data_IF_217936113983
#
_entry.id   IF_217936113983
#
_cell.length_a   1.000
_cell.length_b   1.000
_cell.length_c   1.000
_cell.angle_alpha   90.00
_cell.angle_beta   90.00
_cell.angle_gamma   90.00
#
_symmetry.space_group_name_H-M   'P 1'
#
loop_
_entity.id
_entity.type
_entity.pdbx_description
1 polymer ?
#
# COMPACT_ATOMS: atom_id res chain seq x y z
N UNK A 1 52.49 -37.63 -29.10
CA UNK A 1 52.02 -36.88 -30.35
C UNK A 1 51.64 -35.89 -30.06
N UNK A 2 50.78 -34.69 -30.48
CA UNK A 2 50.10 -33.64 -30.71
C UNK A 2 49.05 -34.19 -30.18
N UNK A 3 48.00 -33.39 -29.79
CA UNK A 3 47.74 -31.52 -29.52
C UNK A 3 46.77 -31.34 -28.26
N UNK A 4 46.31 -29.84 -28.02
CA UNK A 4 47.50 -28.71 -28.32
C UNK A 4 46.50 -27.53 -28.92
N UNK A 5 45.34 -27.06 -28.14
CA UNK A 5 44.47 -25.79 -28.27
C UNK A 5 44.68 -24.70 -27.47
N UNK A 6 44.42 -23.54 -28.08
CA UNK A 6 44.96 -22.21 -27.42
C UNK A 6 44.01 -21.34 -27.68
N UNK A 7 43.49 -20.26 -26.89
CA UNK A 7 42.36 -19.39 -27.44
C UNK A 7 42.23 -18.18 -28.12
N UNK A 8 41.27 -17.98 -28.34
CA UNK A 8 40.76 -16.86 -29.15
C UNK A 8 40.26 -15.61 -28.86
N UNK A 9 40.47 -14.51 -29.05
CA UNK A 9 39.68 -13.38 -29.85
C UNK A 9 40.85 -12.06 -30.05
N UNK A 10 41.13 -11.55 -30.79
CA UNK A 10 41.71 -9.86 -30.76
C UNK A 10 41.09 -9.11 -31.55
N UNK A 11 41.29 -8.05 -31.51
CA UNK A 11 40.86 -6.55 -31.96
C UNK A 11 41.37 -6.15 -32.95
N UNK A 12 39.98 -5.51 -33.77
CA UNK A 12 40.46 -4.47 -35.07
C UNK A 12 39.75 -3.06 -35.33
N UNK A 13 40.40 -2.20 -35.23
CA UNK A 13 39.94 -1.09 -35.25
C UNK A 13 40.31 -0.98 -37.29
N UNK A 14 39.39 0.25 -37.78
CA UNK A 14 39.28 0.59 -39.05
C UNK A 14 38.66 1.78 -39.26
N UNK A 15 39.63 3.01 -39.23
CA UNK A 15 39.16 4.44 -39.65
C UNK A 15 38.46 4.37 -41.76
N UNK A 16 38.05 5.60 -41.69
CA UNK A 16 37.87 6.25 -42.97
C UNK A 16 36.65 6.42 -43.16
N UNK A 17 36.08 8.35 -43.81
CA UNK A 17 36.65 9.13 -44.10
C UNK A 17 36.18 10.20 -44.88
N UNK A 18 36.20 11.45 -44.33
CA UNK A 18 35.50 12.91 -45.39
C UNK A 18 34.36 12.55 -46.47
N UNK A 19 34.24 14.07 -47.13
CA UNK A 19 34.47 15.10 -47.23
C UNK A 19 33.00 15.78 -47.83
N UNK A 20 32.48 17.02 -48.04
CA UNK A 20 32.66 18.22 -47.56
C UNK A 20 32.62 19.44 -47.87
N UNK A 21 31.96 20.88 -47.72
CA UNK A 21 31.03 21.98 -47.91
C UNK A 21 29.55 22.05 -48.13
N UNK A 22 28.93 22.50 -48.80
CA UNK A 22 28.93 24.41 -48.65
C UNK A 22 27.85 25.13 -48.53
N UNK A 23 27.50 25.94 -48.06
CA UNK A 23 26.95 27.68 -48.18
C UNK A 23 25.27 27.89 -48.75
N UNK A 24 25.22 29.16 -48.38
CA UNK A 24 23.78 29.44 -49.00
C UNK A 24 22.65 29.51 -48.04
N UNK A 25 22.23 30.28 -47.19
CA UNK A 25 21.24 31.87 -47.69
C UNK A 25 20.11 31.43 -48.24
N UNK A 26 19.00 32.10 -48.32
CA UNK A 26 18.53 33.07 -47.58
C UNK A 26 16.85 32.68 -47.08
N UNK A 27 16.14 33.87 -46.59
CA UNK A 27 14.92 34.55 -46.80
C UNK A 27 13.89 34.55 -45.76
N UNK A 28 13.65 35.91 -44.94
CA UNK A 28 12.65 36.65 -44.62
C UNK A 28 12.57 36.76 -43.22
N UNK A 29 12.76 38.28 -42.38
CA UNK A 29 12.31 38.70 -41.63
C UNK A 29 10.59 38.51 -40.69
N UNK A 30 9.91 38.92 -39.97
CA UNK A 30 10.31 40.12 -39.03
C UNK A 30 9.27 40.06 -37.83
N UNK A 31 10.09 40.85 -36.54
CA UNK A 31 9.34 41.56 -35.52
C UNK A 31 7.75 40.99 -35.23
N UNK A 32 7.76 41.62 -33.63
CA UNK A 32 6.92 41.42 -32.35
C UNK A 32 5.50 40.99 -32.16
N UNK A 33 5.28 40.64 -30.94
CA UNK A 33 4.15 40.64 -30.05
C UNK A 33 3.69 38.97 -30.10
N UNK A 34 3.22 38.96 -28.84
CA UNK A 34 2.34 38.85 -28.20
C UNK A 34 2.72 38.78 -26.59
N UNK A 35 2.45 40.18 -25.75
CA UNK A 35 2.66 40.07 -24.51
C UNK A 35 1.22 40.12 -23.83
N UNK A 36 0.84 39.03 -23.09
CA UNK A 36 -0.33 39.06 -21.85
C UNK A 36 -0.11 37.38 -21.28
N UNK A 37 -0.35 37.46 -20.32
CA UNK A 37 -0.36 38.42 -19.08
C UNK A 37 0.19 37.79 -18.04
N UNK A 38 1.14 38.59 -16.92
CA UNK A 38 1.18 38.88 -15.66
C UNK A 38 1.35 37.24 -14.52
N UNK A 39 2.51 36.96 -14.37
CA UNK A 39 2.59 36.43 -13.56
C UNK A 39 2.84 37.41 -12.29
N UNK A 40 1.91 37.57 -10.98
CA UNK A 40 1.71 38.34 -10.04
C UNK A 40 0.57 37.98 -8.74
N UNK A 41 0.93 37.17 -8.13
CA UNK A 41 -0.02 37.00 -6.41
C UNK A 41 1.25 37.22 -5.66
N UNK A 42 1.19 38.48 -5.04
CA UNK A 42 1.72 38.75 -3.59
C UNK A 42 1.12 39.74 -3.21
N UNK A 43 0.94 39.69 -1.78
CA UNK A 43 0.14 40.10 -1.01
C UNK A 43 -1.12 39.90 -1.07
N UNK A 44 -1.54 39.94 0.71
CA UNK A 44 -3.23 39.94 0.76
C UNK A 44 -3.60 40.82 1.79
N UNK A 45 -4.62 41.84 1.86
CA UNK A 45 -5.08 42.09 3.17
C UNK A 45 -6.31 42.10 2.89
N UNK A 46 -6.80 41.61 4.49
CA UNK A 46 -8.50 42.11 4.97
C UNK A 46 -8.77 43.22 4.71
N UNK A 47 -10.89 42.92 4.47
CA UNK A 47 -11.33 43.85 5.16
C UNK A 47 -12.50 42.91 5.50
N UNK A 48 -13.58 43.28 6.59
CA UNK A 48 -15.26 42.35 6.57
C UNK A 48 -15.85 43.58 6.27
N UNK A 49 -17.17 42.81 5.86
CA UNK A 49 -19.09 43.50 6.10
C UNK A 49 -19.68 42.06 5.44
N UNK A 50 -20.63 42.61 6.43
CA UNK A 50 -21.83 41.48 6.27
C UNK A 50 -23.41 42.74 5.61
N UNK A 51 -23.94 42.09 5.19
CA UNK A 51 -25.06 42.45 4.18
C UNK A 51 -26.23 41.20 3.91
N UNK A 52 -27.14 40.91 4.22
CA UNK A 52 -28.08 39.56 4.10
C UNK A 52 -28.97 40.57 3.54
N UNK A 53 -29.47 39.97 2.28
CA UNK A 53 -30.62 40.32 1.88
C UNK A 53 -31.27 39.06 1.31
N UNK A 54 -32.78 38.56 0.71
CA UNK A 54 -33.35 37.51 0.90
C UNK A 54 -33.74 37.53 -1.02
N UNK A 55 -33.81 36.95 -1.82
CA UNK A 55 -34.81 36.09 -2.34
C UNK A 55 -34.06 35.20 -3.30
N UNK A 56 -35.74 34.04 -3.52
CA UNK A 56 -35.71 33.14 -4.86
C UNK A 56 -34.70 32.35 -5.17
N UNK A 57 -35.21 30.89 -4.77
CA UNK A 57 -35.15 29.95 -6.20
C UNK A 57 -33.63 29.61 -6.94
N UNK A 58 -32.64 29.04 -6.42
CA UNK A 58 -31.93 28.33 -6.97
C UNK A 58 -31.92 26.96 -7.03
N UNK A 59 -32.47 26.36 -7.69
CA UNK A 59 -32.45 24.87 -7.12
C UNK A 59 -30.99 24.22 -7.17
N UNK A 60 -30.74 22.77 -6.76
CA UNK A 60 -29.54 22.70 -6.92
C UNK A 60 -28.11 22.80 -6.68
N UNK A 61 -28.40 23.27 -5.20
CA UNK A 61 -27.01 23.31 -3.99
C UNK A 61 -27.07 22.35 -2.90
N UNK A 62 -27.88 21.23 -2.45
CA UNK A 62 -27.53 20.17 -1.82
C UNK A 62 -27.40 18.70 -1.76
N UNK A 63 -27.18 18.58 -3.41
CA UNK A 63 -26.35 17.21 -3.54
C UNK A 63 -24.94 17.70 -4.20
N UNK A 64 -24.46 18.29 -2.40
CA UNK A 64 -22.98 18.27 -2.07
C UNK A 64 -22.82 17.84 -1.35
N UNK A 65 -23.56 16.79 -0.04
CA UNK A 65 -22.99 15.80 0.27
C UNK A 65 -22.28 14.30 -0.60
N UNK A 66 -21.12 15.04 -1.20
CA UNK A 66 -21.00 14.21 -2.20
C UNK A 66 -20.25 13.30 -2.03
N UNK A 67 -20.64 11.60 -2.32
CA UNK A 67 -19.66 10.38 -2.44
C UNK A 67 -19.21 9.81 -1.78
N UNK A 68 -18.42 10.49 -0.45
CA UNK A 68 -17.71 10.47 0.09
C UNK A 68 -16.93 8.96 0.60
N UNK A 69 -17.95 8.12 0.62
CA UNK A 69 -17.33 6.82 0.66
C UNK A 69 -18.13 5.64 0.31
N UNK A 70 -18.28 5.77 -1.27
CA UNK A 70 -18.66 5.07 -1.98
C UNK A 70 -18.71 3.47 -2.22
N UNK A 71 -17.13 3.64 -2.26
CA UNK A 71 -16.35 2.58 -2.29
C UNK A 71 -15.85 1.46 -0.98
N UNK A 72 -16.45 2.36 0.89
CA UNK A 72 -16.54 1.39 1.60
C UNK A 72 -18.02 1.49 1.90
N UNK A 73 -18.87 1.50 1.53
CA UNK A 73 -20.45 1.28 0.97
C UNK A 73 -20.43 -0.11 1.48
N UNK A 74 -20.51 -1.08 2.69
CA UNK A 74 -20.97 -2.01 2.56
C UNK A 74 -21.29 -3.29 1.73
N UNK A 75 -22.18 -2.51 1.31
CA UNK A 75 -23.11 -3.43 -0.26
C UNK A 75 -22.32 -3.32 -1.21
N UNK A 76 -21.53 -2.30 -1.41
CA UNK A 76 -20.45 -2.17 -2.94
C UNK A 76 -19.44 -3.36 -2.67
N UNK A 77 -18.87 -3.81 -1.62
CA UNK A 77 -17.84 -4.48 -1.40
C UNK A 77 -17.90 -5.82 -1.42
N UNK A 78 -16.86 -6.66 -1.68
CA UNK A 78 -17.37 -8.09 -1.99
C UNK A 78 -17.00 -8.47 -0.38
N UNK A 79 -18.08 -8.92 -0.30
CA UNK A 79 -18.12 -9.98 1.27
C UNK A 79 -17.60 -11.48 1.23
N UNK A 80 -16.18 -11.25 0.98
CA UNK A 80 -15.40 -12.57 1.15
C UNK A 80 -14.87 -13.26 2.59
N UNK A 81 -13.68 -13.73 2.53
CA UNK A 81 -13.05 -13.77 3.68
C UNK A 81 -11.67 -12.74 3.75
N UNK A 82 -11.78 -11.82 2.74
CA UNK A 82 -10.77 -10.86 2.98
C UNK A 82 -11.32 -9.16 3.49
N UNK A 83 -13.27 -9.43 3.61
CA UNK A 83 -13.59 -8.40 4.04
C UNK A 83 -13.53 -7.22 4.80
N UNK A 84 -13.45 -7.48 5.72
CA UNK A 84 -12.03 -6.80 6.82
C UNK A 84 -11.15 -6.12 6.96
N UNK A 85 -10.35 -6.98 6.33
CA UNK A 85 -8.91 -6.40 6.02
C UNK A 85 -9.14 -5.71 4.54
N UNK A 86 -9.72 -6.22 3.95
CA UNK A 86 -10.04 -4.97 2.51
C UNK A 86 -10.22 -3.96 3.22
N UNK A 87 -11.30 -3.57 4.16
CA UNK A 87 -12.03 -2.38 4.48
C UNK A 87 -11.15 -1.47 5.67
N UNK A 88 -10.57 -2.15 6.05
CA UNK A 88 -9.42 -1.37 7.03
C UNK A 88 -8.62 -0.87 6.33
N UNK A 89 -7.97 -1.83 5.05
CA UNK A 89 -6.59 -1.40 4.15
C UNK A 89 -6.91 -0.11 3.61
N UNK A 90 -8.20 0.08 3.10
CA UNK A 90 -8.71 0.92 2.35
C UNK A 90 -9.00 2.49 3.23
N UNK A 91 -9.61 2.04 4.19
CA UNK A 91 -9.63 2.99 5.22
C UNK A 91 -8.49 3.89 5.53
N UNK A 92 -7.57 2.87 5.77
CA UNK A 92 -6.17 3.76 6.05
C UNK A 92 -5.88 4.49 4.68
N UNK A 93 -5.73 3.61 3.37
CA UNK A 93 -5.02 4.35 2.14
C UNK A 93 -6.25 5.71 2.12
N UNK A 94 -6.75 5.12 1.67
CA UNK A 94 -8.06 6.90 1.48
C UNK A 94 -8.19 8.28 2.36
N UNK A 95 -7.67 7.67 3.79
CA UNK A 95 -7.59 8.96 4.85
C UNK A 95 -5.81 9.40 4.61
N UNK A 96 -5.43 8.78 3.31
CA UNK A 96 -3.57 9.35 3.39
C UNK A 96 -3.16 9.00 4.33
N UNK A 97 -3.13 7.65 5.34
CA UNK A 97 -2.04 7.37 6.38
C UNK A 97 -0.78 7.22 5.38
N UNK A 98 -0.01 7.30 6.27
CA UNK A 98 1.05 6.83 5.72
C UNK A 98 1.50 5.23 6.33
N UNK A 99 2.84 4.72 5.74
CA UNK A 99 2.82 3.58 6.73
C UNK A 99 3.40 3.85 7.75
N UNK A 100 3.19 3.12 8.95
CA UNK A 100 3.55 3.23 10.42
C UNK A 100 4.86 3.18 10.51
N UNK A 101 5.47 3.90 11.59
CA UNK A 101 7.11 4.72 10.98
C UNK A 101 7.53 3.44 11.80
N UNK A 102 7.28 2.50 12.82
CA UNK A 102 8.22 1.45 12.76
C UNK A 102 8.66 0.12 11.33
N UNK A 103 8.01 0.77 10.18
CA UNK A 103 7.96 0.00 9.13
C UNK A 103 8.93 1.32 7.96
N UNK A 104 10.22 0.59 8.36
CA UNK A 104 11.51 1.17 7.82
C UNK A 104 11.06 0.35 5.88
N UNK A 105 10.61 1.60 5.09
CA UNK A 105 10.38 1.46 4.08
C UNK A 105 11.44 0.88 2.82
N UNK A 106 12.67 1.07 3.12
CA UNK A 106 14.05 0.95 2.16
C UNK A 106 14.25 -0.49 3.22
N UNK A 107 14.09 -0.83 4.46
CA UNK A 107 14.08 -2.22 4.61
C UNK A 107 12.76 -3.31 4.90
N UNK A 108 11.55 -2.91 4.14
CA UNK A 108 10.88 -3.10 4.04
C UNK A 108 10.42 -4.46 3.90
N UNK A 109 11.13 -4.73 2.21
CA UNK A 109 10.94 -5.74 1.28
C UNK A 109 11.76 -6.87 2.62
N UNK A 110 12.94 -6.81 3.14
CA UNK A 110 13.85 -7.52 3.84
C UNK A 110 13.18 -8.03 4.96
N UNK A 111 11.89 -7.93 5.42
CA UNK A 111 12.08 -8.06 6.65
C UNK A 111 11.73 -9.92 6.52
N UNK A 112 10.93 -10.21 5.73
CA UNK A 112 10.75 -12.05 5.66
C UNK A 112 11.57 -12.48 5.71
N UNK A 113 13.17 -12.18 5.02
CA UNK A 113 14.86 -12.67 4.80
C UNK A 113 15.35 -12.62 6.30
N UNK A 114 15.29 -11.60 7.05
CA UNK A 114 15.74 -11.06 8.17
C UNK A 114 14.76 -12.26 9.49
N UNK A 115 13.37 -12.42 9.46
CA UNK A 115 12.92 -13.00 10.77
C UNK A 115 13.43 -14.57 10.16
N UNK A 116 13.67 -15.09 8.91
CA UNK A 116 14.06 -16.46 8.76
C UNK A 116 15.21 -16.43 9.09
N UNK A 117 15.83 -16.01 8.93
CA UNK A 117 17.43 -15.70 9.86
C UNK A 117 17.81 -15.75 11.19
N UNK A 118 16.64 -14.65 12.06
CA UNK A 118 16.58 -14.79 13.60
C UNK A 118 15.93 -15.64 14.51
N UNK A 119 15.86 -16.84 13.41
CA UNK A 119 15.19 -18.09 13.93
C UNK A 119 14.03 -18.44 13.77
N UNK A 120 13.30 -17.56 13.42
CA UNK A 120 11.37 -17.50 12.61
C UNK A 120 11.27 -18.26 11.55
N UNK A 121 12.56 -19.29 11.30
CA UNK A 121 12.60 -20.09 10.03
C UNK A 121 11.29 -21.08 10.00
N UNK A 122 10.61 -20.66 10.64
CA UNK A 122 8.74 -21.62 10.31
C UNK A 122 7.85 -20.82 9.49
N UNK A 123 8.08 -19.63 9.30
CA UNK A 123 7.48 -19.28 8.29
C UNK A 123 7.70 -19.41 6.39
N UNK A 124 8.76 -20.21 6.54
CA UNK A 124 8.84 -21.09 5.20
C UNK A 124 7.43 -22.02 5.36
N UNK A 125 6.93 -21.89 6.22
CA UNK A 125 5.26 -22.18 6.15
C UNK A 125 3.93 -21.53 6.47
N UNK A 126 4.03 -20.35 5.31
CA UNK A 126 3.45 -19.56 4.79
C UNK A 126 2.40 -19.79 3.83
N UNK A 127 1.32 -20.30 4.62
CA UNK A 127 -0.15 -21.12 3.24
C UNK A 127 -0.79 -19.19 2.66
N UNK A 128 0.09 -19.12 1.23
CA UNK A 128 -0.77 -18.36 0.41
C UNK A 128 -1.84 -19.02 -0.24
N UNK A 129 -3.24 -18.45 -0.13
CA UNK A 129 -4.44 -18.96 -0.83
C UNK A 129 -4.22 -20.10 -1.66
N UNK A 130 -3.90 -19.63 -2.91
CA UNK A 130 -3.15 -19.97 -3.96
C UNK A 130 -1.85 -20.34 -3.68
N UNK A 131 -1.99 -22.09 -4.13
CA UNK A 131 -0.65 -22.51 -3.78
C UNK A 131 0.22 -22.93 -5.13
N UNK A 132 0.42 -21.67 -5.78
CA UNK A 132 1.47 -21.44 -6.67
C UNK A 132 2.76 -21.68 -6.01
N UNK A 133 3.88 -22.64 -6.47
CA UNK A 133 4.88 -23.19 -5.69
C UNK A 133 5.95 -22.20 -6.14
N UNK A 134 7.28 -22.31 -5.31
CA UNK A 134 8.22 -21.32 -5.02
C UNK A 134 8.50 -20.89 -3.41
N UNK A 135 9.56 -20.25 -3.18
CA UNK A 135 9.92 -20.06 -1.91
C UNK A 135 8.84 -18.97 -1.10
N UNK A 136 8.17 -19.42 0.26
CA UNK A 136 7.26 -18.57 0.65
C UNK A 136 8.17 -16.82 1.10
N UNK A 137 9.28 -16.95 1.70
CA UNK A 137 10.19 -15.73 1.91
C UNK A 137 10.20 -15.12 1.19
N UNK A 138 10.38 -15.34 -0.24
CA UNK A 138 10.61 -14.37 -1.42
C UNK A 138 9.19 -14.35 -2.17
N UNK A 139 8.27 -14.76 -1.90
CA UNK A 139 6.82 -14.54 -2.14
C UNK A 139 6.39 -13.42 -1.51
N UNK A 140 6.69 -13.01 -0.14
CA UNK A 140 6.42 -12.54 0.88
C UNK A 140 7.44 -10.82 0.71
N UNK A 141 9.08 -11.45 0.34
CA UNK A 141 9.21 -9.81 -0.16
C UNK A 141 8.72 -9.19 -1.51
N UNK A 142 8.01 -10.05 -2.21
CA UNK A 142 7.15 -9.30 -3.58
C UNK A 142 5.93 -8.51 -3.32
N UNK A 143 5.63 -9.54 -2.15
CA UNK A 143 4.06 -9.07 -1.52
C UNK A 143 4.24 -7.13 -0.79
N UNK A 144 5.34 -7.85 -0.15
CA UNK A 144 5.85 -6.39 0.39
C UNK A 144 6.03 -4.81 -0.26
N UNK A 145 6.97 -5.81 -1.31
CA UNK A 145 7.04 -4.44 -2.49
C UNK A 145 5.81 -4.13 -2.89
N UNK A 146 4.76 -4.83 -3.55
CA UNK A 146 3.69 -4.44 -4.17
C UNK A 146 3.53 -3.45 -3.20
N UNK A 147 3.19 -4.10 -1.55
CA UNK A 147 2.19 -2.91 -0.86
C UNK A 147 3.00 -1.43 -0.57
N UNK A 148 4.07 -1.67 -0.52
CA UNK A 148 4.69 -0.20 -0.33
C UNK A 148 4.91 0.47 -1.50
N UNK A 149 4.79 -0.05 -2.69
CA UNK A 149 5.31 0.73 -3.90
C UNK A 149 3.43 1.64 -4.26
N UNK A 150 2.47 0.57 -3.82
CA UNK A 150 1.00 0.84 -4.11
C UNK A 150 -0.11 2.06 -3.12
N UNK A 151 1.11 1.46 -1.94
CA UNK A 151 0.73 2.38 -0.44
C UNK A 151 0.81 3.95 -0.74
N UNK A 152 2.15 4.36 -1.18
CA UNK A 152 3.00 5.46 -1.52
C UNK A 152 2.40 6.06 -2.35
N UNK A 153 2.16 5.43 -3.59
CA UNK A 153 1.48 6.11 -4.54
C UNK A 153 0.39 6.23 -4.38
N UNK A 154 -0.58 5.88 -3.24
CA UNK A 154 -2.09 6.33 -3.24
C UNK A 154 -1.63 7.46 -2.04
N UNK A 155 -0.88 7.78 -1.09
CA UNK A 155 -0.59 8.25 -0.09
C UNK A 155 -0.18 10.03 -1.04
N UNK A 156 0.22 9.04 -1.77
CA UNK A 156 0.63 10.76 -2.42
C UNK A 156 -0.01 11.74 -3.13
N UNK A 157 -1.53 11.04 -3.43
CA UNK A 157 -2.62 11.66 -4.17
C UNK A 157 -3.46 12.73 -2.89
N UNK A 158 -3.21 14.14 -3.14
CA UNK A 158 -3.81 15.07 -2.50
C UNK A 158 -5.30 15.27 -1.76
N UNK A 159 -5.77 15.01 -2.95
CA UNK A 159 -8.18 15.10 -2.64
C UNK A 159 -8.23 12.83 -2.17
N UNK A 160 -8.95 12.94 -1.02
CA UNK A 160 -9.52 12.29 -0.10
C UNK A 160 -9.80 11.11 -1.56
N UNK A 161 -11.14 12.03 -2.44
CA UNK A 161 -11.87 11.56 -3.42
C UNK A 161 -11.01 11.36 -4.49
N UNK A 162 -9.76 11.65 -4.92
CA UNK A 162 -8.92 10.78 -5.78
C UNK A 162 -8.12 9.51 -5.13
N UNK A 163 -7.96 9.79 -4.09
CA UNK A 163 -7.65 8.34 -3.04
C UNK A 163 -8.46 7.67 -3.31
N UNK A 164 -10.01 7.73 -2.95
CA UNK A 164 -11.17 6.66 -2.94
C UNK A 164 -10.75 6.48 -4.72
N UNK A 165 -10.67 6.73 -5.59
CA UNK A 165 -10.65 6.24 -6.67
C UNK A 165 -9.68 5.20 -6.88
N UNK A 166 -8.58 5.83 -7.20
CA UNK A 166 -7.44 5.02 -7.08
C UNK A 166 -7.05 3.69 -6.33
N UNK A 167 -8.16 3.90 -5.36
CA UNK A 167 -7.51 2.58 -4.23
C UNK A 167 -9.31 1.74 -4.74
N UNK A 168 -10.29 2.13 -4.86
CA UNK A 168 -11.00 1.10 -5.93
C UNK A 168 -10.71 0.66 -7.15
N UNK A 169 -9.92 1.83 -7.90
CA UNK A 169 -9.17 0.89 -9.08
C UNK A 169 -8.16 0.06 -8.86
N UNK A 170 -7.61 0.00 -7.66
CA UNK A 170 -6.60 -1.36 -7.04
C UNK A 170 -7.22 -2.54 -7.03
N UNK A 171 -8.53 -2.06 -6.19
CA UNK A 171 -9.55 -3.88 -5.85
C UNK A 171 -9.91 -4.04 -7.08
N UNK A 172 -9.46 -3.72 -8.47
CA UNK A 172 -10.06 -4.24 -9.52
C UNK A 172 -8.93 -5.50 -9.99
N UNK A 173 -7.78 -5.03 -9.62
CA UNK A 173 -6.75 -5.75 -10.12
C UNK A 173 -6.67 -7.02 -8.68
N UNK A 174 -6.86 -8.23 -8.96
CA UNK A 174 -7.27 -9.06 -8.09
C UNK A 174 -5.73 -10.01 -7.31
N UNK A 175 -5.06 -9.60 -8.12
CA UNK A 175 -3.50 -10.07 -7.55
C UNK A 175 -2.74 -8.87 -7.25
N UNK A 176 -3.25 -7.59 -7.79
CA UNK A 176 -2.48 -6.77 -6.84
C UNK A 176 -3.34 -6.80 -5.51
N UNK A 177 -4.38 -7.46 -5.71
CA UNK A 177 -5.27 -6.93 -4.45
C UNK A 177 -4.90 -8.06 -3.36
N UNK A 178 -4.63 -9.32 -3.97
CA UNK A 178 -4.34 -10.50 -2.39
C UNK A 178 -3.20 -10.46 -2.61
N UNK A 179 -1.49 -10.20 -3.19
CA UNK A 179 -0.70 -9.25 -2.96
C UNK A 179 -0.54 -8.19 -1.51
N UNK A 180 -1.13 -7.29 -1.79
CA UNK A 180 -1.29 -6.58 -0.48
C UNK A 180 -1.79 -6.87 0.74
N UNK A 181 -3.09 -7.49 0.72
CA UNK A 181 -3.56 -8.78 2.30
C UNK A 181 -2.41 -9.90 2.61
N UNK A 182 -1.74 -10.46 1.77
CA UNK A 182 -0.43 -11.04 2.20
C UNK A 182 0.73 -10.17 2.58
N UNK A 183 0.79 -9.36 2.24
CA UNK A 183 1.72 -8.15 2.97
C UNK A 183 1.10 -7.53 3.97
N UNK A 184 0.30 -7.35 4.69
CA UNK A 184 -0.34 -6.66 5.65
C UNK A 184 -0.81 -8.24 6.63
N UNK A 185 -1.31 -9.28 6.46
CA UNK A 185 -1.72 -10.21 7.41
C UNK A 185 0.07 -10.62 7.82
N UNK A 186 1.02 -10.65 6.79
CA UNK A 186 2.41 -10.99 7.30
C UNK A 186 3.51 -9.32 8.18
N UNK A 187 2.57 -8.08 7.93
CA UNK A 187 2.86 -7.06 8.95
C UNK A 187 2.14 -7.23 9.76
N UNK A 188 1.22 -7.94 9.59
CA UNK A 188 0.25 -8.47 11.32
C UNK A 188 1.11 -9.54 12.03
N UNK A 189 1.66 -10.19 11.64
CA UNK A 189 2.46 -11.53 11.95
C UNK A 189 3.83 -10.86 12.76
N UNK A 190 4.55 -10.23 11.87
CA UNK A 190 5.61 -9.53 12.43
C UNK A 190 5.34 -8.19 13.56
N UNK A 191 4.99 -7.83 13.84
CA UNK A 191 3.83 -7.12 14.60
C UNK A 191 3.92 -7.98 15.88
N UNK A 192 3.20 -8.98 15.57
CA UNK A 192 2.99 -9.85 16.72
C UNK A 192 4.00 -10.59 17.58
N UNK A 193 4.92 -10.90 16.49
CA UNK A 193 6.52 -11.68 17.26
C UNK A 193 6.74 -10.25 18.15
N UNK A 194 7.23 -9.16 17.98
CA UNK A 194 7.58 -8.53 18.73
C UNK A 194 6.89 -7.91 20.09
N UNK A 195 5.47 -8.45 19.68
CA UNK A 195 4.68 -8.34 21.11
C UNK A 195 4.44 -9.29 21.40
N UNK A 196 4.88 -10.69 21.09
CA UNK A 196 5.02 -12.04 22.03
C UNK A 196 6.49 -11.57 22.66
N UNK A 197 6.96 -11.05 21.85
CA UNK A 197 8.72 -10.67 22.46
C UNK A 197 8.70 -10.48 23.97
N UNK A 198 8.16 -8.98 23.35
CA UNK A 198 7.86 -7.77 24.77
C UNK A 198 7.48 -8.57 26.12
N UNK A 199 6.08 -9.47 25.70
CA UNK A 199 5.20 -9.84 26.50
C UNK A 199 6.33 -10.79 27.34
N UNK A 200 6.75 -11.94 26.89
CA UNK A 200 7.42 -12.78 27.65
C UNK A 200 8.71 -12.42 28.21
N UNK A 201 9.53 -10.81 27.98
CA UNK A 201 10.47 -10.39 28.79
C UNK A 201 9.85 -9.23 30.06
N UNK A 202 8.46 -9.76 29.95
CA UNK A 202 7.68 -8.73 31.06
C UNK A 202 7.78 -7.03 30.75
N UNK A 203 7.98 -6.68 29.43
CA UNK A 203 7.67 -5.45 28.89
C UNK A 203 5.86 -5.10 29.04
N UNK A 204 5.89 -4.14 28.65
CA UNK A 204 4.29 -3.04 28.52
C UNK A 204 3.63 -3.25 27.54
N UNK A 205 2.66 -4.53 27.15
CA UNK A 205 2.12 -4.57 25.76
C UNK A 205 0.56 -4.23 26.25
N UNK A 206 0.03 -3.90 24.48
CA UNK A 206 -1.20 -3.37 24.68
C UNK A 206 -2.16 -4.76 25.14
N UNK A 207 -3.45 -4.46 25.63
CA UNK A 207 -4.04 -5.63 26.46
C UNK A 207 -4.49 -6.65 25.77
N UNK A 208 -5.04 -6.28 24.45
CA UNK A 208 -5.46 -7.00 23.28
C UNK A 208 -4.36 -8.57 23.24
N UNK A 209 -2.91 -7.72 22.87
CA UNK A 209 -2.13 -9.37 23.32
C UNK A 209 -1.74 -10.24 23.72
N UNK A 210 -2.20 -9.92 25.26
CA UNK A 210 -2.70 -11.01 26.20
C UNK A 210 -3.60 -12.21 25.95
N UNK A 211 -4.68 -11.34 25.34
CA UNK A 211 -6.08 -12.26 24.50
C UNK A 211 -5.79 -13.14 23.66
N UNK A 212 -4.85 -12.41 23.10
CA UNK A 212 -4.70 -12.93 21.62
C UNK A 212 -4.02 -14.23 21.83
N UNK A 213 -2.44 -14.13 22.54
CA UNK A 213 -1.85 -15.53 23.02
C UNK A 213 -2.63 -16.18 24.40
N UNK A 214 -3.36 -15.50 25.00
CA UNK A 214 -4.03 -16.82 25.71
C UNK A 214 -5.08 -17.89 25.05
N UNK A 215 -5.81 -17.51 24.04
CA UNK A 215 -6.14 -18.60 23.10
C UNK A 215 -5.02 -19.80 22.99
N UNK A 216 -5.33 -20.89 23.00
CA UNK A 216 -5.36 -22.41 22.50
C UNK A 216 -4.94 -22.83 21.70
N UNK A 217 -5.52 -21.99 20.12
CA UNK A 217 -5.09 -21.94 18.81
C UNK A 217 -3.70 -21.10 18.45
N UNK A 218 -3.63 -20.13 19.11
CA UNK A 218 -2.56 -19.16 19.00
C UNK A 218 -1.65 -18.28 20.04
N UNK A 219 -1.32 -19.53 20.83
CA UNK A 219 -0.42 -19.33 22.48
C UNK A 219 0.68 -18.81 21.61
N UNK A 220 1.53 -18.63 20.97
CA UNK A 220 2.56 -18.28 20.16
C UNK A 220 2.96 -17.18 18.98
N UNK A 221 3.72 -17.22 18.33
CA UNK A 221 3.64 -16.25 16.42
C UNK A 221 3.41 -17.30 15.59
N UNK A 222 4.28 -18.89 16.31
CA UNK A 222 3.86 -19.94 15.11
C UNK A 222 2.67 -19.84 15.09
N UNK A 223 1.75 -20.64 15.82
CA UNK A 223 0.63 -20.78 16.34
C UNK A 223 -0.38 -19.72 15.48
N UNK A 224 -0.30 -18.37 16.02
CA UNK A 224 -0.70 -17.76 14.97
C UNK A 224 -0.88 -17.19 13.52
N UNK A 225 0.55 -17.62 13.25
CA UNK A 225 0.66 -18.22 11.84
C UNK A 225 -0.29 -19.32 11.48
N UNK A 226 0.06 -20.46 11.56
CA UNK A 226 -0.59 -21.48 11.48
C UNK A 226 -2.04 -22.13 11.20
N UNK A 227 -2.47 -21.37 12.38
CA UNK A 227 -4.13 -21.83 13.00
C UNK A 227 -4.98 -20.46 12.61
N UNK A 228 -4.57 -19.43 12.12
CA UNK A 228 -5.30 -18.11 11.92
C UNK A 228 -4.85 -17.07 10.76
N UNK A 229 -3.51 -16.66 10.78
CA UNK A 229 -3.03 -15.92 9.56
C UNK A 229 -2.86 -16.69 7.92
N UNK A 230 -2.71 -18.07 8.10
CA UNK A 230 -2.61 -18.57 6.67
C UNK A 230 -3.71 -18.93 6.30
N UNK A 231 -5.27 -18.63 7.10
CA UNK A 231 -6.78 -19.24 7.08
C UNK A 231 -7.47 -17.72 6.38
N UNK A 232 -7.20 -16.41 6.83
CA UNK A 232 -7.58 -15.53 6.92
C UNK A 232 -7.66 -14.99 4.46
N UNK A 233 -8.92 -15.03 4.23
CA UNK A 233 -9.16 -14.96 2.87
C UNK A 233 -9.32 -15.65 2.12
N UNK A 234 -9.04 -17.32 2.93
CA UNK A 234 -9.20 -18.54 2.31
C UNK A 234 -10.26 -19.19 2.73
N UNK A 235 -10.72 -19.41 4.35
CA UNK A 235 -11.28 -20.10 4.85
C UNK A 235 -12.56 -19.60 6.23
N UNK A 236 -11.62 -18.27 6.02
CA UNK A 236 -11.77 -17.40 7.57
C UNK A 236 -11.71 -16.13 7.25
N UNK A 237 -12.96 -15.15 7.85
CA UNK A 237 -12.43 -13.64 7.76
C UNK A 237 -11.09 -13.53 8.92
N UNK A 238 -11.18 -11.86 9.59
CA UNK A 238 -10.85 -11.81 10.77
C UNK A 238 -11.70 -11.57 12.01
N UNK A 239 -11.10 -12.54 13.03
CA UNK A 239 -11.81 -12.59 14.55
C UNK A 239 -11.54 -10.89 15.31
N UNK A 240 -12.15 -10.90 16.35
CA UNK A 240 -11.72 -9.49 17.03
C UNK A 240 -10.20 -9.34 17.64
N UNK A 241 -10.02 -10.13 17.78
CA UNK A 241 -8.10 -10.59 18.88
C UNK A 241 -7.41 -9.69 17.21
N UNK A 242 -7.67 -10.36 16.20
CA UNK A 242 -6.71 -10.44 14.67
C UNK A 242 -7.46 -8.75 13.79
N UNK A 243 -8.61 -8.24 14.06
CA UNK A 243 -8.66 -6.86 14.35
C UNK A 243 -8.25 -5.95 14.91
N UNK A 244 -7.80 -6.31 16.21
CA UNK A 244 -6.98 -5.06 16.92
C UNK A 244 -6.03 -5.58 16.52
N UNK A 245 -4.68 -6.63 16.55
CA UNK A 245 -3.70 -6.55 15.65
C UNK A 245 -3.65 -5.86 14.48
N UNK A 246 -4.75 -5.75 13.24
CA UNK A 246 -4.34 -5.28 12.32
C UNK A 246 -4.55 -4.19 12.61
N UNK A 247 -5.13 -2.97 13.46
CA UNK A 247 -5.58 -1.47 14.21
C UNK A 247 -4.37 -1.49 14.54
N UNK A 248 -3.62 -2.01 15.50
CA UNK A 248 -1.99 -1.63 15.90
C UNK A 248 -0.78 -2.11 15.13
N UNK A 249 -1.08 -3.13 14.30
CA UNK A 249 -0.70 -2.40 12.80
C UNK A 249 -0.14 -1.81 11.84
N UNK A 250 -1.08 -1.36 11.57
CA UNK A 250 -1.49 -0.19 10.73
C UNK A 250 -1.56 1.73 11.24
N UNK A 251 -1.44 1.57 12.86
CA UNK A 251 -1.61 2.35 13.30
C UNK A 251 -3.23 3.29 13.05
N UNK A 252 -4.28 1.91 12.89
CA UNK A 252 -5.51 2.88 12.49
C UNK A 252 -6.20 2.94 13.90
N UNK A 253 -6.31 4.06 14.27
CA UNK A 253 -8.01 4.60 15.26
C UNK A 253 -9.20 4.15 14.64
N UNK A 254 -9.90 3.87 15.77
CA UNK A 254 -11.39 3.45 15.47
C UNK A 254 -11.99 4.21 14.72
N UNK A 255 -13.01 4.41 14.01
CA UNK A 255 -14.15 4.57 13.49
C UNK A 255 -15.23 3.80 14.11
N UNK A 256 -16.08 4.22 14.15
CA UNK A 256 -17.41 3.56 15.07
C UNK A 256 -18.22 2.87 14.18
N UNK A 257 -18.75 1.25 14.67
CA UNK A 257 -19.73 0.49 14.26
C UNK A 257 -19.09 -0.31 13.52
N UNK A 258 -18.98 -1.53 14.05
CA UNK A 258 -18.79 -2.96 13.38
C UNK A 258 -20.48 -2.59 13.48
N UNK A 259 -21.31 -3.21 11.73
CA UNK A 259 -22.49 -3.93 11.51
C UNK A 259 -22.00 -5.09 11.37
N UNK A 260 -22.90 -6.13 12.17
CA UNK A 260 -22.43 -7.84 11.88
C UNK A 260 -22.59 -8.01 10.38
N UNK A 261 -22.55 -8.71 9.54
CA UNK A 261 -22.68 -9.39 8.48
C UNK A 261 -23.57 -10.43 8.97
N UNK A 262 -24.95 -10.30 8.83
CA UNK A 262 -26.03 -11.46 9.43
C UNK A 262 -25.78 -12.80 8.33
N UNK A 263 -25.39 -14.18 9.02
CA UNK A 263 -25.09 -15.36 8.20
C UNK A 263 -26.19 -15.16 7.08
N UNK A 264 -26.12 -16.05 6.30
CA UNK A 264 -26.89 -16.72 5.23
C UNK A 264 -26.62 -18.45 5.07
#
# INVERSE_FOLDING_TARGET
MSEGDQGDLRWRDTDNTKQHGSDEEDLYRSVDDIKQSQLMLSFAPKCDLILHNESKEETDKVEAVSTEWSILNSENMKKDNYFQLRKVTCEALIRGKSLPSWIVTEEMSQIPRRLSQEGYAWINQWCFEHKIGGNPVQKLQSCLETLEKKWLAICCIHSETERAEACGNLLKDETTEQRMYEAVKFLMLYKAIHLYNDMENGRKVPEFCKHLFARNTSFSPYHLMVNHLNWIGYSSGLEETEMELLRHTLETTISGYFVDCPDH
#
